data_IF_165969588734
#
_entry.id   IF_165969588734
#
_cell.length_a   1.000
_cell.length_b   1.000
_cell.length_c   1.000
_cell.angle_alpha   90.00
_cell.angle_beta   90.00
_cell.angle_gamma   90.00
#
_symmetry.space_group_name_H-M   'P 1'
#
loop_
_entity.id
_entity.type
_entity.pdbx_description
1 polymer ?
#
# COMPACT_ATOMS: atom_id res chain seq x y z
N UNK A 1 -6.65 -7.56 -8.10
CA UNK A 1 -5.49 -8.64 -7.09
C UNK A 1 -5.94 -9.46 -6.89
N UNK A 2 -6.93 -10.00 -6.46
CA UNK A 2 -7.10 -11.13 -5.87
C UNK A 2 -7.28 -12.48 -7.51
N UNK A 3 -8.34 -12.15 -8.18
CA UNK A 3 -8.00 -12.37 -9.42
C UNK A 3 -6.44 -12.62 -10.87
N UNK A 4 -5.86 -11.41 -10.17
CA UNK A 4 -4.33 -11.32 -10.52
C UNK A 4 -3.70 -12.37 -9.88
N UNK A 5 -3.81 -12.39 -8.42
CA UNK A 5 -3.04 -13.60 -7.59
C UNK A 5 -3.14 -15.00 -7.82
N UNK A 6 -4.98 -15.29 -8.06
CA UNK A 6 -5.01 -16.74 -8.54
C UNK A 6 -4.39 -16.96 -10.13
N UNK A 7 -4.71 -15.83 -10.71
CA UNK A 7 -4.34 -16.48 -12.04
C UNK A 7 -2.85 -16.37 -12.00
N UNK A 8 -1.90 -15.94 -11.12
CA UNK A 8 -0.64 -15.78 -11.31
C UNK A 8 -0.13 -17.34 -10.48
N UNK A 9 -1.37 -17.86 -9.26
CA UNK A 9 -1.05 -19.36 -8.24
C UNK A 9 -1.31 -20.36 -9.09
N UNK A 10 -2.47 -20.00 -10.58
CA UNK A 10 -2.74 -21.32 -11.07
C UNK A 10 -1.81 -21.11 -12.16
N UNK A 11 -1.28 -19.89 -12.73
CA UNK A 11 0.12 -20.26 -14.03
C UNK A 11 1.50 -21.05 -12.70
N UNK A 12 1.73 -20.28 -11.65
CA UNK A 12 2.74 -21.67 -10.85
C UNK A 12 2.03 -22.69 -10.84
N UNK A 13 1.39 -23.19 -10.52
CA UNK A 13 0.66 -24.67 -10.56
C UNK A 13 0.95 -25.64 -11.46
N UNK A 14 0.43 -24.81 -12.77
CA UNK A 14 1.03 -24.95 -14.08
C UNK A 14 2.31 -25.58 -14.44
N UNK A 15 3.19 -24.54 -14.24
CA UNK A 15 4.63 -24.18 -14.71
C UNK A 15 5.41 -25.26 -13.64
N UNK A 16 4.83 -25.53 -12.31
CA UNK A 16 5.34 -26.43 -11.65
C UNK A 16 4.83 -27.94 -11.99
N UNK A 17 3.79 -28.36 -12.33
CA UNK A 17 3.78 -29.49 -12.98
C UNK A 17 4.00 -29.91 -14.48
N UNK A 18 4.21 -29.15 -15.56
CA UNK A 18 4.73 -29.17 -16.56
C UNK A 18 6.11 -28.45 -16.62
N UNK A 19 6.82 -28.21 -15.94
CA UNK A 19 8.27 -28.03 -15.88
C UNK A 19 9.07 -27.81 -14.50
N UNK A 20 8.98 -28.56 -13.93
CA UNK A 20 9.32 -28.58 -12.24
C UNK A 20 11.28 -27.82 -11.98
N UNK A 21 11.68 -28.22 -12.77
CA UNK A 21 13.12 -28.46 -12.96
C UNK A 21 13.10 -26.58 -13.50
N UNK A 22 12.19 -25.90 -13.90
CA UNK A 22 12.25 -24.55 -14.40
C UNK A 22 11.37 -23.97 -13.00
N UNK A 23 10.87 -23.97 -12.33
CA UNK A 23 10.31 -23.35 -11.46
C UNK A 23 11.44 -23.34 -10.54
N UNK A 24 12.26 -24.63 -10.12
CA UNK A 24 13.29 -24.92 -8.76
C UNK A 24 14.52 -24.12 -9.54
N UNK A 25 14.66 -23.76 -10.67
CA UNK A 25 15.93 -22.63 -11.47
C UNK A 25 15.59 -21.95 -11.14
N UNK A 26 14.31 -21.40 -11.21
CA UNK A 26 14.03 -19.67 -10.64
C UNK A 26 13.41 -19.43 -9.65
N UNK A 27 13.11 -19.99 -8.59
CA UNK A 27 12.70 -20.19 -7.15
C UNK A 27 14.22 -20.99 -6.83
N UNK A 28 15.44 -21.08 -6.91
CA UNK A 28 16.07 -21.31 -6.50
C UNK A 28 16.49 -20.11 -5.12
N UNK A 29 17.57 -20.83 -3.96
CA UNK A 29 17.76 -18.89 -3.18
C UNK A 29 18.47 -18.64 -3.55
N UNK A 30 19.03 -17.48 -4.17
CA UNK A 30 19.24 -16.13 -4.69
C UNK A 30 19.06 -16.57 -5.92
N UNK A 31 18.10 -17.56 -6.03
CA UNK A 31 17.75 -16.68 -7.43
C UNK A 31 16.83 -15.68 -8.19
N UNK A 32 16.56 -15.88 -9.55
CA UNK A 32 16.24 -14.38 -10.15
C UNK A 32 14.71 -13.93 -9.36
N UNK A 33 14.06 -14.69 -8.83
CA UNK A 33 12.53 -14.58 -7.96
C UNK A 33 13.04 -14.40 -7.12
N UNK A 34 14.01 -14.67 -5.96
CA UNK A 34 14.56 -13.56 -4.64
C UNK A 34 14.92 -12.44 -4.94
N UNK A 35 15.89 -12.07 -6.18
CA UNK A 35 16.10 -10.80 -6.47
C UNK A 35 15.12 -9.94 -7.08
N UNK A 36 14.31 -10.62 -7.72
CA UNK A 36 12.53 -9.96 -7.64
C UNK A 36 11.89 -9.12 -6.93
N UNK A 37 12.05 -10.08 -5.68
CA UNK A 37 11.01 -9.99 -4.64
C UNK A 37 12.10 -9.01 -3.69
N UNK A 38 13.27 -9.23 -3.45
CA UNK A 38 14.47 -7.95 -3.04
C UNK A 38 13.63 -6.61 -3.50
N UNK A 39 13.80 -6.53 -4.93
CA UNK A 39 13.51 -5.43 -5.96
C UNK A 39 12.32 -4.20 -5.65
N UNK A 40 11.39 -5.49 -5.26
CA UNK A 40 9.87 -5.19 -5.28
C UNK A 40 9.76 -4.65 -4.33
N UNK A 41 10.17 -5.22 -3.11
CA UNK A 41 9.91 -4.60 -1.42
C UNK A 41 11.10 -3.74 -1.09
N UNK A 42 11.93 -2.94 -1.76
CA UNK A 42 12.55 -1.98 -1.90
C UNK A 42 11.89 -1.17 -2.45
N UNK A 43 11.29 -0.93 -4.04
CA UNK A 43 10.50 -0.01 -4.15
C UNK A 43 9.04 -0.11 -3.47
N UNK A 44 8.57 -0.64 -2.25
CA UNK A 44 7.16 -0.92 -2.23
C UNK A 44 7.98 0.30 -0.79
N UNK A 45 8.98 0.32 0.22
CA UNK A 45 9.34 0.23 1.03
C UNK A 45 9.53 2.25 1.00
N UNK A 46 10.12 2.67 -0.37
CA UNK A 46 10.03 3.56 -0.98
C UNK A 46 9.21 4.23 -0.93
N UNK A 47 8.12 3.73 -1.47
CA UNK A 47 6.80 3.79 -2.27
C UNK A 47 5.96 4.56 -0.64
N UNK A 48 5.83 3.44 0.53
CA UNK A 48 5.52 3.88 1.32
C UNK A 48 5.99 5.16 2.47
N UNK A 49 6.98 5.03 1.94
CA UNK A 49 7.87 6.62 2.55
C UNK A 49 7.67 7.67 2.01
N UNK A 50 7.32 7.47 0.51
CA UNK A 50 6.78 8.53 0.06
C UNK A 50 5.42 9.42 0.26
N UNK A 51 4.65 8.23 0.56
CA UNK A 51 3.59 8.40 1.08
C UNK A 51 3.33 8.85 2.66
N UNK A 52 4.41 8.18 3.39
CA UNK A 52 4.42 8.77 4.95
C UNK A 52 4.73 10.06 4.84
N UNK A 53 5.33 10.82 4.10
CA UNK A 53 5.97 11.98 4.20
C UNK A 53 4.86 12.61 3.45
N UNK A 54 4.13 12.65 2.71
CA UNK A 54 3.07 13.63 2.53
C UNK A 54 2.00 13.00 3.32
N UNK A 55 1.10 12.19 3.82
CA UNK A 55 -0.02 12.12 4.91
C UNK A 55 0.53 11.80 6.06
N UNK A 56 1.25 11.83 6.27
CA UNK A 56 2.70 12.46 8.20
C UNK A 56 1.23 11.12 8.89
N UNK A 57 1.25 10.21 8.66
CA UNK A 57 0.09 9.15 9.28
C UNK A 57 1.05 8.37 9.87
N UNK A 58 0.91 7.95 11.22
CA UNK A 58 2.16 6.96 12.34
C UNK A 58 1.77 5.61 11.29
N UNK A 59 1.17 4.84 11.19
CA UNK A 59 0.68 3.53 10.34
C UNK A 59 1.20 3.55 8.98
N UNK A 60 1.40 4.71 8.42
CA UNK A 60 2.11 4.55 6.86
C UNK A 60 3.89 4.36 7.03
N UNK A 61 4.41 5.24 8.17
CA UNK A 61 5.39 5.46 8.49
C UNK A 61 5.77 3.99 9.15
N UNK A 62 4.93 3.37 10.16
CA UNK A 62 4.97 1.56 10.29
C UNK A 62 4.95 0.64 9.60
N UNK A 63 3.80 0.80 8.15
CA UNK A 63 4.27 0.13 7.10
C UNK A 63 5.92 0.13 6.36
N UNK A 64 6.43 1.76 6.29
CA UNK A 64 7.57 1.45 5.28
C UNK A 64 8.87 1.10 6.33
N UNK A 65 8.48 1.21 7.64
CA UNK A 65 9.64 0.75 8.76
C UNK A 65 9.75 -0.89 8.65
N UNK A 66 8.05 -1.39 8.31
CA UNK A 66 8.07 -3.22 8.65
C UNK A 66 8.72 -3.53 7.05
N UNK A 67 8.67 -2.90 6.28
CA UNK A 67 8.67 -3.26 5.15
C UNK A 67 10.32 -3.63 4.97
N UNK A 68 11.19 -2.24 5.55
CA UNK A 68 12.65 -2.26 5.86
C UNK A 68 13.15 -3.40 6.76
N UNK A 69 12.64 -3.45 7.62
CA UNK A 69 12.78 -4.82 8.36
C UNK A 69 12.89 -6.37 7.74
N UNK A 70 11.40 -6.06 6.92
CA UNK A 70 10.91 -7.52 6.28
C UNK A 70 12.38 -7.46 5.60
N UNK A 71 12.87 -6.51 5.29
CA UNK A 71 13.90 -6.68 3.97
C UNK A 71 15.05 -6.93 4.54
N UNK A 72 15.37 -6.41 5.64
CA UNK A 72 17.01 -6.66 6.89
C UNK A 72 16.65 -8.36 7.22
N UNK A 73 15.14 -8.85 7.52
CA UNK A 73 15.32 -10.09 7.72
C UNK A 73 15.65 -11.12 6.95
N UNK A 74 14.95 -10.65 5.62
CA UNK A 74 15.17 -11.55 4.46
C UNK A 74 16.61 -11.61 3.57
N UNK A 75 17.48 -10.98 3.41
CA UNK A 75 18.49 -10.64 3.06
C UNK A 75 19.97 -11.39 3.73
N UNK A 76 20.26 -12.92 2.94
CA UNK A 76 21.60 -13.17 3.65
C UNK A 76 22.62 -12.05 3.69
N UNK A 77 23.09 -11.46 4.32
CA UNK A 77 24.11 -10.03 4.57
C UNK A 77 25.63 -10.96 4.47
N UNK A 78 25.56 -12.39 4.65
CA UNK A 78 26.85 -12.66 4.37
C UNK A 78 27.08 -13.38 3.45
N UNK A 79 26.00 -14.38 2.51
CA UNK A 79 26.30 -15.03 1.39
C UNK A 79 26.08 -14.08 0.11
N UNK A 80 25.35 -12.95 0.17
CA UNK A 80 24.81 -12.19 -0.75
C UNK A 80 25.54 -10.43 -1.05
N UNK A 81 25.59 -10.13 0.18
CA UNK A 81 26.52 -8.79 0.35
C UNK A 81 27.45 -8.97 0.94
N UNK A 82 28.73 -9.58 1.49
CA UNK A 82 29.69 -10.32 1.96
C UNK A 82 29.84 -9.87 2.85
N UNK A 83 28.48 -9.61 3.80
CA UNK A 83 28.36 -8.66 4.98
C UNK A 83 28.79 -9.31 6.25
N UNK A 84 29.29 -10.36 6.10
CA UNK A 84 29.94 -11.46 7.41
C UNK A 84 29.84 -11.21 8.60
N UNK A 85 30.49 -9.42 9.06
CA UNK A 85 29.86 -9.31 10.31
C UNK A 85 28.76 -9.31 11.19
N UNK A 86 28.17 -8.74 9.84
CA UNK A 86 26.35 -8.38 10.19
C UNK A 86 25.93 -9.63 10.23
N UNK A 87 26.01 -10.74 9.78
CA UNK A 87 25.44 -12.48 9.36
C UNK A 87 25.73 -12.73 10.85
N UNK A 88 27.27 -12.92 10.95
CA UNK A 88 27.82 -13.75 12.29
C UNK A 88 26.86 -12.55 13.66
N UNK A 89 26.73 -11.31 13.62
CA UNK A 89 26.21 -10.89 14.46
C UNK A 89 24.90 -11.29 14.46
N UNK A 90 24.02 -11.05 14.03
CA UNK A 90 22.41 -11.96 14.08
C UNK A 90 22.94 -13.71 14.49
N UNK A 91 23.55 -14.31 13.66
CA UNK A 91 23.48 -15.60 13.98
C UNK A 91 23.95 -15.75 15.87
N UNK A 92 24.89 -15.08 15.71
CA UNK A 92 24.95 -14.87 17.60
C UNK A 92 23.90 -14.30 18.39
N UNK A 93 22.76 -13.71 17.95
CA UNK A 93 21.62 -13.26 18.80
C UNK A 93 20.65 -14.19 18.79
N UNK A 94 20.31 -14.68 17.95
CA UNK A 94 18.75 -15.24 17.30
C UNK A 94 19.45 -17.49 16.64
N UNK A 95 21.04 -17.37 16.93
CA UNK A 95 20.97 -18.99 16.29
C UNK A 95 20.78 -18.91 15.03
N UNK A 96 20.73 -17.62 13.70
CA UNK A 96 20.37 -17.83 12.30
C UNK A 96 21.03 -16.55 11.93
N UNK A 97 21.58 -16.69 10.33
CA UNK A 97 21.98 -16.09 9.77
C UNK A 97 21.29 -15.39 8.76
N UNK A 98 19.62 -15.88 8.70
CA UNK A 98 18.97 -15.64 8.25
C UNK A 98 17.74 -15.94 9.26
N UNK A 99 16.74 -14.89 9.65
CA UNK A 99 15.52 -14.59 10.54
C UNK A 99 14.47 -15.33 10.09
N UNK A 100 14.53 -15.11 8.89
CA UNK A 100 13.19 -15.29 7.81
C UNK A 100 13.44 -16.83 7.46
N UNK A 101 14.27 -17.50 6.86
CA UNK A 101 14.73 -18.78 6.75
C UNK A 101 13.97 -19.77 8.13
N UNK A 102 14.71 -19.16 9.22
CA UNK A 102 14.87 -19.73 10.39
C UNK A 102 13.03 -20.06 10.60
N UNK A 103 12.31 -19.47 10.27
CA UNK A 103 11.00 -18.91 10.44
C UNK A 103 9.89 -19.86 9.52
N UNK A 104 10.53 -19.91 8.20
CA UNK A 104 10.04 -20.53 7.36
C UNK A 104 8.26 -20.27 6.88
N UNK A 105 7.68 -20.98 6.52
CA UNK A 105 6.32 -20.79 6.51
C UNK A 105 5.34 -19.48 7.25
N UNK A 106 6.07 -19.53 8.79
CA UNK A 106 5.62 -18.73 9.76
C UNK A 106 5.75 -17.50 9.29
N UNK A 107 7.03 -17.36 8.66
CA UNK A 107 7.83 -15.82 8.32
C UNK A 107 6.64 -15.16 7.66
N UNK A 108 6.19 -15.69 6.34
CA UNK A 108 5.25 -15.05 5.92
C UNK A 108 3.62 -14.76 6.31
N UNK A 109 3.07 -15.49 7.38
CA UNK A 109 2.04 -15.14 8.13
C UNK A 109 2.03 -14.54 8.97
N UNK A 110 3.54 -14.08 9.68
CA UNK A 110 3.34 -13.27 10.66
C UNK A 110 3.45 -12.13 9.76
N UNK A 111 4.11 -11.59 8.48
CA UNK A 111 4.50 -10.36 7.60
C UNK A 111 3.35 -10.55 6.93
N UNK A 112 2.53 -10.98 6.52
CA UNK A 112 0.91 -11.30 6.13
C UNK A 112 -0.48 -10.65 6.79
N UNK A 113 -0.05 -11.04 8.29
CA UNK A 113 -0.62 -10.76 9.34
C UNK A 113 -0.36 -9.43 10.24
N UNK A 114 0.58 -9.15 10.11
CA UNK A 114 0.94 -7.53 10.46
C UNK A 114 1.07 -6.57 9.66
N UNK A 115 0.86 -6.64 8.17
CA UNK A 115 0.70 -5.96 7.32
C UNK A 115 -0.93 -6.34 7.15
N UNK A 116 -1.64 -7.00 7.34
CA UNK A 116 -2.79 -6.73 7.34
C UNK A 116 -3.85 -6.32 8.20
N UNK A 117 -3.19 -5.88 9.29
CA UNK A 117 -3.27 -5.02 10.67
C UNK A 117 -3.37 -3.93 9.99
N UNK A 118 -1.97 -3.30 9.54
CA UNK A 118 -1.50 -1.80 9.54
C UNK A 118 -2.39 -1.49 7.96
N UNK A 119 -2.68 -1.96 7.38
CA UNK A 119 -3.95 -1.72 6.37
C UNK A 119 -5.46 -1.55 6.70
N UNK A 120 -5.84 -2.52 7.79
CA UNK A 120 -7.34 -2.87 8.98
C UNK A 120 -7.46 -1.27 9.45
N UNK A 121 -6.12 -0.67 9.98
CA UNK A 121 -5.76 0.66 10.60
C UNK A 121 -6.26 1.50 9.92
N UNK A 122 -5.68 1.92 8.41
CA UNK A 122 -5.85 2.44 7.61
C UNK A 122 -7.01 2.42 6.67
N UNK A 123 -7.97 1.13 6.60
CA UNK A 123 -9.50 1.51 6.19
C UNK A 123 -9.99 2.06 7.72
N UNK A 124 -9.61 1.62 8.89
CA UNK A 124 -10.60 2.48 9.54
C UNK A 124 -10.62 4.09 10.02
N UNK A 125 -9.19 4.41 9.84
CA UNK A 125 -9.01 5.77 9.21
C UNK A 125 -9.35 6.71 8.07
N UNK A 126 -10.00 5.81 7.34
CA UNK A 126 -10.84 6.17 6.16
C UNK A 126 -12.15 6.23 6.31
N UNK A 127 -12.64 5.90 7.38
CA UNK A 127 -14.23 6.24 7.53
C UNK A 127 -14.48 7.44 7.95
N UNK A 128 -15.58 8.19 7.71
CA UNK A 128 -15.98 9.29 7.45
C UNK A 128 -16.21 10.03 8.81
N UNK A 129 -15.41 10.78 9.24
CA UNK A 129 -15.37 11.72 10.47
C UNK A 129 -16.21 12.74 10.17
N UNK A 130 -16.89 13.50 11.22
CA UNK A 130 -17.77 14.84 11.05
C UNK A 130 -17.23 15.89 10.23
N UNK A 131 -15.97 15.72 10.03
CA UNK A 131 -15.30 17.00 9.97
C UNK A 131 -14.51 16.67 8.35
N UNK A 132 -15.20 16.90 7.38
CA UNK A 132 -14.21 16.68 6.30
C UNK A 132 -12.92 17.47 5.77
N UNK A 133 -12.10 17.86 6.56
CA UNK A 133 -10.97 18.55 6.31
C UNK A 133 -9.94 18.18 5.89
N UNK A 134 -9.54 17.01 5.52
CA UNK A 134 -8.13 15.94 4.77
C UNK A 134 -8.07 15.28 3.28
N UNK A 135 -8.06 15.32 2.76
CA UNK A 135 -7.54 14.59 1.76
C UNK A 135 -6.73 13.54 2.35
N UNK A 136 -7.99 12.04 2.35
CA UNK A 136 -7.39 10.94 3.25
C UNK A 136 -7.65 10.18 2.17
N UNK A 137 -5.84 9.77 1.56
CA UNK A 137 -6.34 8.23 1.02
C UNK A 137 -7.11 7.04 1.70
N UNK A 138 -8.16 6.38 0.90
CA UNK A 138 -8.81 5.80 1.08
C UNK A 138 -8.30 3.99 0.59
N UNK A 139 -7.66 3.35 1.80
CA UNK A 139 -7.74 2.24 1.94
C UNK A 139 -8.62 1.08 1.79
N UNK A 140 -9.25 0.14 1.24
CA UNK A 140 -10.41 -0.93 1.49
C UNK A 140 -10.01 -1.77 2.20
N UNK A 141 -10.89 -2.20 3.16
CA UNK A 141 -11.28 -3.29 3.57
C UNK A 141 -10.42 -4.49 2.58
N UNK A 142 -11.00 -4.68 1.41
CA UNK A 142 -10.24 -5.87 0.83
C UNK A 142 -9.06 -5.90 0.33
N UNK A 143 -8.58 -4.72 0.60
CA UNK A 143 -6.88 -4.91 0.26
C UNK A 143 -6.25 -5.64 1.74
N UNK A 144 -6.48 -5.14 2.56
CA UNK A 144 -6.16 -6.47 4.23
C UNK A 144 -6.80 -7.78 4.00
N UNK A 145 -8.04 -7.79 3.58
CA UNK A 145 -8.42 -9.10 3.39
C UNK A 145 -7.58 -10.08 2.57
N UNK A 146 -7.55 -9.64 1.46
CA UNK A 146 -6.59 -9.75 0.37
C UNK A 146 -4.82 -10.76 0.72
N UNK A 147 -4.43 -9.63 1.29
CA UNK A 147 -3.00 -9.70 1.83
C UNK A 147 -3.09 -11.12 2.62
N UNK A 148 -4.20 -10.78 3.68
CA UNK A 148 -4.15 -12.05 4.72
C UNK A 148 -4.71 -13.48 4.06
N UNK A 149 -5.33 -13.05 2.87
CA UNK A 149 -5.86 -14.76 2.27
C UNK A 149 -4.65 -15.00 1.25
N UNK A 150 -3.56 -13.96 1.14
CA UNK A 150 -2.43 -14.31 0.25
C UNK A 150 -1.43 -15.20 1.14
N UNK A 151 -1.37 -14.63 2.31
CA UNK A 151 -0.08 -14.77 3.25
C UNK A 151 -0.75 -16.35 4.09
N UNK A 152 -2.38 -16.71 4.11
CA UNK A 152 -2.91 -18.13 4.23
C UNK A 152 -2.79 -19.05 3.58
N UNK A 153 -2.81 -19.24 1.80
CA UNK A 153 -2.34 -19.46 1.20
C UNK A 153 -1.28 -20.07 0.98
N UNK A 154 -0.11 -19.41 1.50
CA UNK A 154 1.63 -19.72 1.47
C UNK A 154 1.41 -20.75 2.22
N UNK A 155 0.88 -20.94 3.17
CA UNK A 155 0.73 -21.96 4.11
C UNK A 155 0.37 -23.25 3.73
N UNK A 156 -1.02 -23.13 2.71
CA UNK A 156 -1.82 -24.48 2.32
C UNK A 156 -1.00 -24.83 1.61
N UNK A 157 -0.37 -24.12 0.33
CA UNK A 157 0.39 -24.09 -0.90
C UNK A 157 1.57 -24.66 -0.60
N UNK A 158 2.63 -24.29 0.28
CA UNK A 158 3.85 -24.76 0.96
C UNK A 158 3.86 -26.63 1.72
N UNK A 159 2.75 -26.71 2.53
CA UNK A 159 2.12 -27.90 3.11
C UNK A 159 1.68 -28.72 2.10
N UNK A 160 1.35 -28.78 1.17
CA UNK A 160 0.57 -29.52 0.27
C UNK A 160 1.72 -29.82 -0.82
N UNK A 161 2.86 -29.31 -1.11
CA UNK A 161 3.75 -29.33 -2.05
C UNK A 161 4.99 -29.25 -1.55
N UNK A 162 5.41 -30.25 -0.92
CA UNK A 162 6.69 -30.03 0.33
C UNK A 162 8.28 -30.45 -0.46
N UNK A 163 7.75 -30.61 -1.87
CA UNK A 163 9.01 -30.87 -3.27
C UNK A 163 9.30 -29.50 -3.77
N UNK A 164 8.44 -28.94 -3.57
CA UNK A 164 8.94 -27.28 -4.96
C UNK A 164 8.54 -26.11 -3.17
N UNK A 165 8.76 -26.61 -1.58
CA UNK A 165 8.76 -25.26 -0.96
C UNK A 165 9.12 -24.07 -0.93
N UNK A 166 10.51 -24.27 -1.26
CA UNK A 166 11.57 -23.33 -1.28
C UNK A 166 11.07 -22.20 -2.74
N UNK A 167 11.12 -23.57 -3.63
CA UNK A 167 10.81 -22.59 -5.25
C UNK A 167 9.13 -21.63 -5.00
N UNK A 168 8.34 -22.35 -4.29
CA UNK A 168 6.82 -21.64 -3.85
C UNK A 168 6.78 -20.33 -3.00
N UNK A 169 7.73 -20.61 -1.87
CA UNK A 169 7.66 -19.39 -0.88
C UNK A 169 8.55 -18.36 -1.55
N UNK A 170 9.32 -18.12 -2.52
CA UNK A 170 10.00 -17.39 -3.27
C UNK A 170 8.46 -16.55 -4.31
N UNK A 171 7.89 -17.44 -5.08
CA UNK A 171 6.93 -16.97 -5.54
C UNK A 171 5.92 -16.22 -5.36
N UNK A 172 5.86 -16.54 -3.67
CA UNK A 172 4.84 -16.46 -2.67
C UNK A 172 4.60 -14.69 -2.42
N UNK A 173 6.38 -14.17 -1.46
CA UNK A 173 6.71 -13.23 -1.75
C UNK A 173 6.72 -12.68 -2.75
N UNK A 174 7.19 -12.81 -3.72
CA UNK A 174 7.13 -12.23 -5.25
C UNK A 174 5.61 -11.19 -5.35
N UNK A 175 4.32 -12.30 -4.89
CA UNK A 175 2.98 -11.38 -4.65
C UNK A 175 2.53 -11.04 -3.80
N UNK A 176 2.84 -11.09 -2.61
CA UNK A 176 2.74 -10.41 -1.16
C UNK A 176 3.19 -9.27 -1.67
N UNK A 177 4.57 -8.77 -1.85
CA UNK A 177 5.63 -7.50 -1.63
C UNK A 177 4.83 -6.84 -2.80
N UNK A 178 4.47 -7.73 -4.66
CA UNK A 178 3.97 -6.76 -5.46
C UNK A 178 2.19 -6.46 -5.35
N UNK A 179 1.80 -7.22 -4.54
CA UNK A 179 0.29 -6.51 -4.05
C UNK A 179 0.53 -5.20 -2.96
N UNK A 180 1.30 -5.60 -2.12
CA UNK A 180 1.82 -4.06 -1.38
C UNK A 180 2.29 -2.74 -2.34
N UNK A 181 2.90 -3.12 -3.12
CA UNK A 181 3.74 -1.98 -4.10
C UNK A 181 2.27 -1.90 -5.14
N UNK A 182 1.72 -2.46 -5.28
CA UNK A 182 0.33 -2.19 -6.17
C UNK A 182 -0.42 -1.43 -4.87
N UNK A 183 -0.89 -1.68 -3.91
CA UNK A 183 -1.96 -0.95 -3.00
C UNK A 183 -1.00 0.58 -2.96
N UNK A 184 0.13 0.63 -2.78
CA UNK A 184 1.00 1.85 -2.67
C UNK A 184 0.97 2.62 -4.00
N UNK A 185 1.46 1.95 -4.90
CA UNK A 185 1.19 2.47 -6.67
C UNK A 185 -0.35 3.31 -7.25
N UNK A 186 -1.39 2.74 -6.36
CA UNK A 186 -2.76 3.04 -6.75
C UNK A 186 -3.33 4.55 -6.85
N UNK A 187 -3.61 5.23 -7.52
CA UNK A 187 -4.12 6.89 -7.60
C UNK A 187 -4.85 6.48 -5.84
N UNK A 188 -4.51 7.73 -5.16
CA UNK A 188 -5.11 8.21 -4.11
C UNK A 188 -6.45 8.43 -4.41
N UNK A 189 -7.97 7.56 -4.16
CA UNK A 189 -8.74 8.08 -3.91
C UNK A 189 -9.33 8.92 -2.64
N UNK A 190 -9.86 9.80 -2.67
CA UNK A 190 -9.86 11.11 -1.58
C UNK A 190 -11.82 10.96 -1.55
N UNK A 191 -11.63 10.89 0.15
CA UNK A 191 -12.96 10.97 0.38
C UNK A 191 -13.40 12.42 0.13
N UNK A 192 -14.09 12.62 -0.95
CA UNK A 192 -14.91 14.00 -1.91
C UNK A 192 -14.75 13.81 -3.19
N UNK A 193 -14.16 12.63 -3.67
CA UNK A 193 -14.48 12.52 -5.21
C UNK A 193 -15.48 12.43 -5.95
N UNK A 194 -16.39 11.98 -5.14
CA UNK A 194 -17.86 11.32 -5.12
C UNK A 194 -18.86 12.96 -5.18
N UNK A 195 -18.35 14.47 -5.09
CA UNK A 195 -18.86 15.38 -5.28
C UNK A 195 -18.49 16.37 -6.04
N UNK A 196 -17.38 16.31 -7.09
CA UNK A 196 -17.33 16.71 -7.92
C UNK A 196 -17.59 16.02 -9.69
N UNK A 197 -18.88 15.92 -10.21
CA UNK A 197 -19.09 15.80 -10.96
C UNK A 197 -21.02 16.60 -11.47
N UNK A 198 -21.40 16.52 -10.58
CA UNK A 198 -22.39 17.89 -10.93
C UNK A 198 -22.06 19.13 -12.06
N UNK A 199 -21.31 19.17 -12.47
CA UNK A 199 -21.54 19.81 -13.96
C UNK A 199 -23.46 20.39 -14.51
N UNK A 200 -24.24 20.72 -13.78
CA UNK A 200 -25.33 21.48 -14.00
C UNK A 200 -26.37 22.18 -13.54
N UNK A 201 -25.66 22.48 -12.93
CA UNK A 201 -26.13 24.12 -12.29
C UNK A 201 -25.52 25.20 -12.42
N UNK A 202 -25.20 26.26 -13.39
CA UNK A 202 -24.96 27.28 -13.75
C UNK A 202 -26.70 27.81 -13.92
N UNK A 203 -27.12 28.44 -12.82
CA UNK A 203 -28.23 29.39 -13.19
C UNK A 203 -27.69 30.45 -14.10
N UNK A 204 -28.57 30.62 -15.20
CA UNK A 204 -28.06 32.02 -15.71
C UNK A 204 -28.20 32.99 -14.89
N UNK A 205 -27.68 33.86 -14.55
CA UNK A 205 -27.43 35.46 -14.17
C UNK A 205 -28.70 35.64 -14.92
N UNK A 206 -30.41 36.43 -14.44
CA UNK A 206 -31.11 37.01 -15.17
C UNK A 206 -30.43 38.42 -15.10
N UNK A 207 -30.01 38.85 -16.37
CA UNK A 207 -29.52 40.39 -16.12
C UNK A 207 -31.13 41.57 -16.14
N UNK A 208 -31.65 41.49 -14.86
CA UNK A 208 -32.43 42.47 -15.14
C UNK A 208 -31.69 43.74 -15.74
N UNK A 209 -31.96 44.24 -16.53
CA UNK A 209 -31.65 45.44 -17.18
C UNK A 209 -32.04 46.45 -16.09
N UNK A 210 -31.75 46.80 -14.90
CA UNK A 210 -32.74 48.00 -14.64
C UNK A 210 -31.94 49.27 -15.68
N UNK A 211 -32.61 49.68 -16.62
CA UNK A 211 -32.40 51.31 -17.53
C UNK A 211 -32.59 52.52 -16.52
N UNK A 212 -31.50 52.79 -15.97
CA UNK A 212 -31.62 54.21 -15.06
C UNK A 212 -32.09 55.29 -16.81
N UNK A 213 -33.29 55.42 -16.99
CA UNK A 213 -33.35 56.81 -17.24
C UNK A 213 -34.49 57.49 -16.79
N UNK A 214 -33.59 58.97 -16.10
CA UNK A 214 -34.76 60.20 -16.09
C UNK A 214 -35.99 60.32 -15.30
N UNK A 215 -36.34 60.33 -14.45
CA UNK A 215 -36.86 62.26 -14.47
C UNK A 215 -36.31 62.51 -12.48
N UNK A 216 -36.10 64.28 -13.19
CA UNK A 216 -36.29 65.46 -12.57
C UNK A 216 -36.73 65.68 -11.00
N UNK A 217 -35.28 66.44 -10.93
CA UNK A 217 -35.83 68.40 -10.47
C UNK A 217 -36.29 67.90 -8.50
N UNK A 218 -36.08 68.52 -7.82
CA UNK A 218 -34.80 69.57 -7.00
C UNK A 218 -35.05 70.20 -5.91
N UNK A 219 -34.56 70.53 -5.58
CA UNK A 219 -33.60 70.38 -4.16
C UNK A 219 -33.97 71.17 -3.06
N UNK A 220 -33.47 71.16 -1.76
CA UNK A 220 -33.58 72.13 -0.36
C UNK A 220 -34.38 71.40 0.74
N UNK A 221 -33.67 71.17 1.59
CA UNK A 221 -33.51 71.98 2.61
C UNK A 221 -32.66 71.62 3.91
N UNK A 222 -31.62 71.94 4.55
CA UNK A 222 -31.37 72.54 6.13
C UNK A 222 -31.11 71.52 7.10
N UNK A 223 -29.76 71.24 7.13
CA UNK A 223 -29.33 71.20 8.64
C UNK A 223 -29.96 72.52 9.27
N UNK A 224 -30.32 71.72 10.98
CA UNK A 224 -29.59 72.43 11.92
C UNK A 224 -28.93 71.55 12.45
N UNK A 225 -28.09 71.75 13.77
CA UNK A 225 -27.37 70.77 14.24
C UNK A 225 -27.54 70.48 15.79
N UNK A 226 -27.25 70.01 16.40
CA UNK A 226 -26.66 69.72 17.90
C UNK A 226 -27.51 68.19 18.07
N UNK A 227 -27.09 67.40 19.15
CA UNK A 227 -26.35 67.61 20.12
C UNK A 227 -25.68 66.37 21.67
N UNK A 228 -24.40 66.89 21.71
CA UNK A 228 -23.84 65.53 22.93
C UNK A 228 -23.44 64.48 22.77
#
# INVERSE_FOLDING_TARGET
MLAFALVGLALLLALSLLCPELVLALGAKEGPIEQCSHAILVAGAIAWFAIARRDGRRWVWLMACWLVITLGEEIDWGGVYHLETAANSLDALIGHRNAHNAAGGLAYVGFAAITAALLGCAWRDSRPRAHPTSRRRVVSGRDAVAVLSLGLASIIVTRALPRLEESTEEFLELYLYGALLWIAARPPRFLGDSVRLDKTYIKPHETTSCSNDEKRAAPTRARPPGCF
#
